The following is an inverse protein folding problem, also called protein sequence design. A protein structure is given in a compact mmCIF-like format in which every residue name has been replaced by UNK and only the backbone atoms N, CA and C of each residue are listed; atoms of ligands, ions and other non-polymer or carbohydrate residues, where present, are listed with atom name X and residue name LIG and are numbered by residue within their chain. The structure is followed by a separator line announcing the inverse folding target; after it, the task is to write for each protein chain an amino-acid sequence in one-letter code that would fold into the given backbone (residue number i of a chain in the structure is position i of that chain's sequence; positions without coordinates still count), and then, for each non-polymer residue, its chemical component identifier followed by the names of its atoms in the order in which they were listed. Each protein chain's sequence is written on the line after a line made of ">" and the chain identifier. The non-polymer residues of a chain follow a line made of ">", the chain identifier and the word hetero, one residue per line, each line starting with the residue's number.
data_IF_492179828028
#
_entry.id   IF_492179828028
#
_cell.length_a   1.000
_cell.length_b   1.000
_cell.length_c   1.000
_cell.angle_alpha   90.00
_cell.angle_beta   90.00
_cell.angle_gamma   90.00
#
_symmetry.space_group_name_H-M   'P 1'
#
loop_
_entity.id
_entity.type
_entity.pdbx_description
1 polymer ?
#
# COMPACT_ATOMS: atom_id res chain seq x y z
N UNK A 1 60.80 25.78 -35.32
CA UNK A 1 61.44 26.82 -34.48
C UNK A 1 60.35 28.20 -34.40
N UNK A 2 60.01 28.12 -33.15
CA UNK A 2 59.05 29.34 -32.72
C UNK A 2 58.44 30.18 -33.20
N UNK A 3 57.22 31.24 -33.22
CA UNK A 3 56.56 30.90 -31.92
C UNK A 3 54.99 31.82 -32.07
N UNK A 4 54.44 31.78 -31.20
CA UNK A 4 53.01 32.35 -30.08
C UNK A 4 52.82 33.52 -31.66
N UNK A 5 51.44 33.49 -31.00
CA UNK A 5 50.64 34.94 -30.78
C UNK A 5 50.39 36.16 -31.63
N UNK A 6 49.58 36.76 -31.91
CA UNK A 6 47.64 36.63 -30.70
C UNK A 6 47.00 38.09 -31.54
N UNK A 7 45.95 38.38 -31.23
CA UNK A 7 44.63 39.17 -31.28
C UNK A 7 44.24 38.81 -32.58
N UNK A 8 42.78 39.01 -32.72
CA UNK A 8 41.40 40.25 -32.11
C UNK A 8 40.04 39.36 -32.56
N UNK A 9 39.18 39.67 -32.10
CA UNK A 9 38.25 40.93 -31.24
C UNK A 9 37.44 40.69 -31.10
N UNK A 10 36.34 41.05 -29.71
CA UNK A 10 35.10 41.43 -29.66
C UNK A 10 33.87 41.70 -30.67
N UNK A 11 33.31 40.53 -30.85
CA UNK A 11 31.56 41.24 -31.10
C UNK A 11 30.64 41.25 -30.09
N UNK A 12 29.55 42.54 -29.93
CA UNK A 12 28.95 43.02 -28.92
C UNK A 12 27.62 42.61 -29.65
N UNK A 13 26.54 41.64 -28.65
CA UNK A 13 24.96 41.87 -29.03
C UNK A 13 24.06 42.96 -28.26
N UNK A 14 23.40 43.54 -28.20
CA UNK A 14 22.65 44.35 -27.36
C UNK A 14 20.94 44.35 -27.12
N UNK A 15 20.72 44.33 -26.02
CA UNK A 15 19.59 45.37 -25.38
C UNK A 15 18.28 44.47 -26.13
N UNK A 16 17.18 43.85 -25.40
CA UNK A 16 16.08 43.98 -25.51
C UNK A 16 15.82 44.27 -24.17
N UNK A 17 14.98 45.43 -23.59
CA UNK A 17 13.92 45.58 -22.38
C UNK A 17 12.78 45.46 -22.58
N UNK A 18 12.10 44.77 -22.07
CA UNK A 18 10.55 44.30 -21.55
C UNK A 18 10.12 45.20 -20.38
N UNK A 19 9.21 46.03 -20.33
CA UNK A 19 8.18 46.50 -19.53
C UNK A 19 7.18 45.67 -18.84
N UNK A 20 7.25 45.70 -17.43
CA UNK A 20 6.00 45.05 -16.75
C UNK A 20 4.16 45.78 -17.43
N UNK A 21 3.49 44.50 -17.38
CA UNK A 21 1.96 45.12 -17.01
C UNK A 21 1.83 44.65 -15.88
N UNK A 22 0.59 45.51 -15.07
CA UNK A 22 -0.03 44.71 -13.82
C UNK A 22 -1.60 44.48 -14.40
N UNK A 23 -1.62 43.26 -13.74
CA UNK A 23 -3.64 42.93 -13.82
C UNK A 23 -3.87 42.34 -12.49
N UNK A 24 -5.17 43.38 -12.04
CA UNK A 24 -5.69 43.34 -10.85
C UNK A 24 -6.65 42.25 -10.92
N UNK A 25 -6.36 41.20 -10.26
CA UNK A 25 -7.29 39.98 -10.15
C UNK A 25 -8.10 39.88 -8.17
N UNK A 26 -9.49 39.70 -7.87
CA UNK A 26 -9.39 39.41 -6.58
C UNK A 26 -8.77 38.59 -5.64
N UNK A 27 -8.08 38.95 -4.87
CA UNK A 27 -7.57 38.08 -3.27
C UNK A 27 -8.97 37.20 -3.21
N UNK A 28 -8.50 36.21 -3.65
CA UNK A 28 -9.55 34.99 -3.61
C UNK A 28 -8.14 34.82 -2.73
N UNK A 29 -8.49 34.14 -0.98
CA UNK A 29 -7.28 33.82 -0.43
C UNK A 29 -6.45 32.96 -1.43
N UNK A 30 -5.13 32.60 -1.48
CA UNK A 30 -4.74 31.09 -2.18
C UNK A 30 -3.94 30.77 -0.93
N UNK A 31 -5.48 29.73 -0.59
CA UNK A 31 -5.32 28.45 -0.10
C UNK A 31 -3.47 27.95 -0.22
N UNK A 32 -2.68 27.59 0.66
CA UNK A 32 -1.45 27.13 0.05
C UNK A 32 -2.14 25.56 -0.02
N UNK A 33 -2.07 25.02 -1.52
CA UNK A 33 -2.52 23.65 -1.64
C UNK A 33 -1.16 23.21 -1.39
N UNK A 34 -1.33 22.46 0.28
CA UNK A 34 0.18 22.22 0.81
C UNK A 34 0.35 21.07 0.20
N UNK A 35 2.02 21.06 0.27
CA UNK A 35 2.37 20.12 -0.76
C UNK A 35 2.08 18.49 0.17
N UNK A 36 1.02 17.33 -0.88
CA UNK A 36 0.79 16.32 -0.39
C UNK A 36 2.06 15.65 0.24
N UNK A 37 3.32 15.67 0.07
CA UNK A 37 4.12 15.21 1.14
C UNK A 37 3.76 14.96 2.04
N UNK A 38 3.12 16.02 2.88
CA UNK A 38 3.48 16.76 3.95
C UNK A 38 1.28 16.81 4.73
N UNK A 39 0.35 16.03 3.77
CA UNK A 39 -0.83 15.78 4.58
C UNK A 39 -0.08 14.54 5.21
N UNK A 40 -0.36 14.56 6.45
CA UNK A 40 -0.62 12.74 7.21
C UNK A 40 -1.85 12.55 7.26
N UNK A 41 -1.98 11.76 6.20
CA UNK A 41 -2.94 10.90 5.65
C UNK A 41 -3.46 9.78 6.52
N UNK A 42 -4.39 9.60 7.50
CA UNK A 42 -4.88 8.32 8.35
C UNK A 42 -4.49 7.40 7.57
N UNK A 43 -3.92 6.08 8.01
CA UNK A 43 -3.78 4.69 7.25
C UNK A 43 -5.64 4.07 7.07
N UNK A 44 -5.68 3.82 5.60
CA UNK A 44 -6.70 3.27 5.33
C UNK A 44 -7.28 2.04 6.38
N UNK A 45 -6.41 0.89 6.58
CA UNK A 45 -6.88 -0.14 7.21
C UNK A 45 -6.46 -0.14 8.16
N UNK A 46 -6.45 0.80 9.51
CA UNK A 46 -6.57 1.13 10.73
C UNK A 46 -7.87 2.18 10.59
N UNK A 47 -8.80 2.44 9.78
CA UNK A 47 -9.42 3.64 9.69
C UNK A 47 -10.86 3.38 9.38
N UNK A 48 -10.76 2.09 8.23
CA UNK A 48 -11.64 1.97 7.80
C UNK A 48 -11.21 0.34 7.65
N UNK A 49 -11.25 -1.08 8.36
CA UNK A 49 -10.52 -2.02 8.07
C UNK A 49 -11.47 -3.08 7.35
N UNK A 50 -12.99 -2.61 7.30
CA UNK A 50 -13.70 -3.52 6.29
C UNK A 50 -13.04 -3.31 4.81
N UNK A 51 -12.82 -2.25 4.45
CA UNK A 51 -12.03 -2.26 2.65
C UNK A 51 -10.95 -2.79 2.54
N UNK A 52 -10.16 -3.51 3.81
CA UNK A 52 -9.23 -4.00 3.15
C UNK A 52 -8.88 -5.57 3.70
N UNK A 53 -8.05 -6.69 2.51
CA UNK A 53 -8.19 -7.58 3.19
C UNK A 53 -7.25 -8.58 3.81
N UNK A 54 -7.27 -9.63 4.75
CA UNK A 54 -6.20 -9.87 5.58
C UNK A 54 -5.55 -11.24 4.47
N UNK A 55 -4.24 -11.02 4.96
CA UNK A 55 -3.15 -11.71 4.11
C UNK A 55 -1.82 -11.92 4.86
N UNK A 56 -0.94 -13.01 4.76
CA UNK A 56 0.43 -13.29 5.11
C UNK A 56 1.33 -11.98 6.01
N UNK A 57 2.24 -12.42 6.82
CA UNK A 57 3.52 -11.06 6.82
C UNK A 57 3.77 -10.39 5.86
N UNK A 58 4.60 -11.39 4.64
CA UNK A 58 4.86 -10.75 3.62
C UNK A 58 3.59 -10.17 2.49
N UNK A 59 2.89 -9.20 3.49
CA UNK A 59 2.07 -8.63 2.51
C UNK A 59 2.89 -7.86 1.33
N UNK A 60 2.67 -7.39 -0.13
CA UNK A 60 3.31 -6.17 -0.85
C UNK A 60 3.13 -4.87 0.19
N UNK A 61 4.28 -4.09 0.15
CA UNK A 61 4.38 -2.97 0.24
C UNK A 61 3.54 -2.13 -0.62
N UNK A 62 2.71 -0.91 -0.69
CA UNK A 62 2.02 0.06 -1.58
C UNK A 62 3.03 1.35 -1.10
N UNK A 63 2.69 1.25 -0.13
CA UNK A 63 3.04 2.84 0.99
C UNK A 63 3.31 3.98 -0.03
N UNK A 64 1.30 4.16 -0.42
CA UNK A 64 1.02 5.06 -1.72
C UNK A 64 -0.49 5.93 -0.99
N UNK A 65 -0.33 7.13 -1.57
CA UNK A 65 -1.40 7.89 -0.96
C UNK A 65 -2.65 7.03 -2.27
N UNK A 66 -4.03 6.46 -1.58
CA UNK A 66 -5.03 6.11 -2.19
C UNK A 66 -6.20 7.13 -1.61
N UNK A 67 -7.22 6.41 -3.14
CA UNK A 67 -8.73 7.07 -3.17
C UNK A 67 -9.41 6.02 -2.32
N UNK A 68 -10.55 5.99 -1.25
CA UNK A 68 -11.73 5.42 -1.29
C UNK A 68 -12.80 6.19 -1.77
N UNK A 69 -13.63 5.29 -2.05
CA UNK A 69 -14.57 6.37 -2.91
C UNK A 69 -16.11 5.16 -1.91
N UNK A 70 -16.96 6.10 -1.95
CA UNK A 70 -18.33 5.60 -1.45
C UNK A 70 -18.87 4.32 -1.60
N UNK A 71 -18.50 3.30 -2.56
CA UNK A 71 -18.80 2.20 -2.76
C UNK A 71 -18.10 1.06 -1.87
N UNK A 72 -16.74 1.50 -1.29
CA UNK A 72 -15.51 0.71 -1.14
C UNK A 72 -14.60 0.11 -2.29
N UNK A 73 -14.43 1.11 -3.11
CA UNK A 73 -13.55 0.52 -4.02
C UNK A 73 -12.39 1.68 -3.54
N UNK A 74 -11.30 0.96 -4.07
CA UNK A 74 -9.58 1.61 -3.39
C UNK A 74 -8.58 1.92 -4.69
N UNK A 75 -8.29 2.92 -4.86
CA UNK A 75 -7.55 3.37 -6.16
C UNK A 75 -5.97 4.60 -5.44
N UNK A 76 -5.27 4.34 -6.58
CA UNK A 76 -4.15 5.21 -6.32
C UNK A 76 -4.80 6.59 -6.78
N UNK A 77 -4.52 7.30 -5.64
CA UNK A 77 -4.04 8.90 -6.10
C UNK A 77 -3.81 9.47 -6.39
N UNK A 78 -4.07 10.46 -7.89
CA UNK A 78 -3.15 11.14 -9.11
C UNK A 78 -2.75 12.46 -8.84
N UNK A 79 -2.41 12.91 -9.58
CA UNK A 79 -1.80 14.63 -9.30
C UNK A 79 -3.05 15.29 -9.25
N UNK A 80 -4.07 14.97 -9.49
CA UNK A 80 -5.17 15.61 -9.46
C UNK A 80 -5.92 15.71 -7.91
N UNK A 81 -5.48 14.81 -7.03
CA UNK A 81 -5.84 14.50 -5.65
C UNK A 81 -7.15 13.61 -6.03
N UNK A 82 -7.93 13.52 -5.21
CA UNK A 82 -8.73 12.42 -5.37
C UNK A 82 -10.23 12.45 -5.95
N UNK A 83 -11.10 11.94 -6.50
CA UNK A 83 -11.85 12.35 -7.39
C UNK A 83 -13.23 12.74 -6.47
N UNK A 84 -14.04 13.34 -7.28
CA UNK A 84 -15.62 13.99 -6.08
C UNK A 84 -16.10 12.62 -5.43
N UNK A 85 -16.22 12.89 -4.36
CA UNK A 85 -17.16 11.72 -3.47
C UNK A 85 -16.45 10.71 -2.88
N UNK A 86 -14.70 10.97 -3.20
CA UNK A 86 -13.66 9.94 -2.60
C UNK A 86 -13.07 10.84 -1.59
N UNK A 87 -12.18 10.07 -0.45
CA UNK A 87 -11.86 10.33 0.50
C UNK A 87 -10.06 9.67 0.49
N UNK A 88 -8.86 10.73 0.92
CA UNK A 88 -7.97 10.17 0.68
C UNK A 88 -7.04 9.75 2.05
N UNK A 89 -6.30 8.85 1.84
CA UNK A 89 -5.95 7.99 3.09
C UNK A 89 -4.49 7.51 2.41
N UNK A 90 -4.06 7.01 3.79
CA UNK A 90 -2.56 6.58 3.11
C UNK A 90 -2.45 4.44 3.40
N UNK A 91 -1.93 4.38 2.45
CA UNK A 91 -1.98 2.62 2.39
C UNK A 91 -0.56 2.29 2.21
N UNK A 92 -0.15 1.31 3.27
CA UNK A 92 0.83 0.91 4.04
C UNK A 92 0.92 -0.13 3.32
N UNK A 93 0.11 -1.42 2.87
CA UNK A 93 0.27 -2.83 2.12
C UNK A 93 -0.76 -2.43 1.36
N UNK A 94 -0.53 -3.40 0.32
CA UNK A 94 -1.67 -3.56 -0.91
C UNK A 94 -0.84 -3.30 -2.09
N UNK A 95 -1.72 -4.03 -3.45
CA UNK A 95 -1.20 -4.24 -4.64
C UNK A 95 -1.62 -3.40 -5.76
N UNK A 96 -1.40 -3.04 -6.69
CA UNK A 96 -2.22 -2.73 -7.91
C UNK A 96 -2.29 -3.60 -8.85
N UNK A 97 -4.15 -4.45 -8.82
CA UNK A 97 -4.36 -5.49 -9.58
C UNK A 97 -4.60 -4.59 -10.96
N UNK A 98 -4.93 -3.63 -11.01
CA UNK A 98 -5.47 -2.93 -12.59
C UNK A 98 -4.71 -1.82 -12.73
N UNK A 99 -3.86 -1.71 -13.42
CA UNK A 99 -2.81 -0.60 -13.23
C UNK A 99 -3.56 0.35 -14.77
N UNK A 100 -4.42 -0.09 -15.59
CA UNK A 100 -5.25 0.84 -16.03
C UNK A 100 -6.11 1.74 -15.46
N UNK A 101 -7.17 0.97 -14.27
CA UNK A 101 -8.02 1.80 -13.95
C UNK A 101 -7.28 2.71 -12.58
N UNK A 102 -5.98 2.19 -12.45
CA UNK A 102 -5.12 2.27 -10.88
C UNK A 102 -6.38 2.05 -9.68
N UNK A 103 -6.75 0.36 -9.95
CA UNK A 103 -7.26 -0.14 -8.86
C UNK A 103 -6.44 -0.92 -8.00
N UNK A 104 -6.74 -0.81 -6.61
CA UNK A 104 -5.81 -1.36 -5.53
C UNK A 104 -6.92 -2.21 -4.29
N UNK A 105 -5.60 -3.27 -4.05
CA UNK A 105 -6.65 -4.08 -3.34
C UNK A 105 -5.61 -3.81 -2.25
N UNK A 106 -5.65 -3.50 -1.07
CA UNK A 106 -5.06 -2.93 0.46
C UNK A 106 -5.43 -4.06 1.85
N UNK A 107 -4.39 -3.92 2.09
CA UNK A 107 -4.19 -5.22 3.08
C UNK A 107 -3.89 -5.23 4.61
N UNK A 108 -3.98 -6.18 5.46
CA UNK A 108 -3.68 -6.05 6.99
C UNK A 108 -2.99 -7.28 6.52
N UNK A 109 -1.59 -7.25 6.47
CA UNK A 109 -0.96 -8.64 7.68
C UNK A 109 -0.97 -8.86 8.72
N UNK A 110 -1.34 -10.01 8.79
CA UNK A 110 -1.34 -10.74 10.41
C UNK A 110 -0.03 -11.92 10.38
N UNK A 111 0.51 -11.84 11.10
CA UNK A 111 1.50 -12.67 11.49
C UNK A 111 1.43 -14.33 11.32
N UNK A 112 2.20 -14.96 11.20
CA UNK A 112 2.58 -16.63 10.76
C UNK A 112 1.89 -17.13 12.10
N UNK A 113 1.08 -17.87 11.88
CA UNK A 113 0.37 -18.80 13.18
C UNK A 113 1.99 -19.54 13.79
N UNK A 114 2.39 -20.27 12.61
CA UNK A 114 3.98 -21.57 13.00
C UNK A 114 4.83 -20.32 13.83
N UNK A 115 5.39 -19.13 13.30
CA UNK A 115 5.79 -18.56 14.55
C UNK A 115 5.31 -18.25 15.88
N UNK A 116 4.39 -19.26 16.19
CA UNK A 116 3.84 -19.20 17.91
C UNK A 116 4.06 -20.59 18.15
N UNK A 117 4.44 -21.12 19.56
CA UNK A 117 4.66 -22.09 19.83
C UNK A 117 3.26 -22.52 20.43
N UNK A 118 3.42 -24.02 19.34
CA UNK A 118 1.84 -24.61 19.60
C UNK A 118 0.44 -24.48 18.53
N UNK A 119 0.65 -23.27 17.74
CA UNK A 119 -0.27 -23.47 16.89
C UNK A 119 -0.18 -24.10 15.42
N UNK A 120 0.88 -24.57 15.10
CA UNK A 120 1.30 -25.46 14.15
C UNK A 120 2.03 -26.43 13.96
N UNK A 121 1.63 -27.71 13.35
CA UNK A 121 2.42 -28.82 13.30
C UNK A 121 3.28 -29.31 12.25
N UNK A 122 4.66 -30.18 12.72
CA UNK A 122 5.80 -30.27 11.36
C UNK A 122 5.03 -31.53 10.89
N UNK A 123 4.29 -31.14 10.19
CA UNK A 123 4.00 -32.09 8.95
C UNK A 123 4.08 -31.59 7.20
N UNK A 124 4.40 -32.54 6.53
CA UNK A 124 3.96 -32.84 5.06
C UNK A 124 2.95 -31.84 4.99
N UNK A 125 2.73 -31.05 3.34
CA UNK A 125 1.52 -30.14 3.40
C UNK A 125 0.64 -31.50 2.82
N UNK A 126 -0.64 -30.78 3.71
CA UNK A 126 -1.73 -32.08 3.33
C UNK A 126 -2.43 -31.85 2.27
N UNK A 127 -3.01 -32.79 1.28
CA UNK A 127 -3.91 -32.35 0.25
C UNK A 127 -5.17 -31.49 0.76
N UNK A 128 -5.30 -30.17 -0.06
CA UNK A 128 -6.73 -29.33 0.56
C UNK A 128 -6.50 -28.73 1.79
N UNK A 129 -4.78 -28.45 2.09
CA UNK A 129 -4.37 -27.29 1.98
C UNK A 129 -4.80 -26.08 1.82
N UNK A 130 -4.96 -24.77 2.37
CA UNK A 130 -5.18 -24.01 2.17
C UNK A 130 -4.40 -22.33 2.87
N UNK A 131 -4.02 -21.00 2.07
CA UNK A 131 -4.31 -20.46 2.78
C UNK A 131 -5.29 -18.94 3.36
N UNK A 132 -5.35 -19.11 4.83
CA UNK A 132 -6.26 -18.06 5.11
C UNK A 132 -6.16 -17.60 6.53
N UNK A 133 -6.82 -16.63 6.66
CA UNK A 133 -6.94 -15.70 8.36
C UNK A 133 -7.57 -17.07 9.13
N UNK A 134 -7.07 -17.05 10.65
CA UNK A 134 -7.18 -18.36 11.62
C UNK A 134 -7.89 -17.36 13.19
N UNK A 135 -8.45 -17.35 13.91
CA UNK A 135 -8.78 -16.91 15.08
C UNK A 135 -8.51 -17.67 15.91
N UNK A 136 -7.41 -17.49 16.48
CA UNK A 136 -7.23 -18.43 17.80
C UNK A 136 -7.82 -17.73 19.54
N UNK A 137 -7.85 -18.89 20.34
CA UNK A 137 -8.09 -18.75 21.45
C UNK A 137 -7.03 -19.30 22.20
N UNK A 138 -6.30 -19.39 23.21
CA UNK A 138 -4.98 -20.19 22.87
C UNK A 138 -4.81 -20.58 21.82
N UNK A 139 -4.49 -22.46 22.07
CA UNK A 139 -3.93 -23.02 21.42
C UNK A 139 -4.84 -23.51 20.16
N UNK A 140 -6.06 -23.08 20.14
CA UNK A 140 -7.61 -23.71 19.34
C UNK A 140 -7.84 -23.01 18.71
N UNK A 141 -7.68 -23.30 17.01
CA UNK A 141 -8.36 -21.89 16.17
C UNK A 141 -9.31 -22.33 15.56
N UNK A 142 -9.79 -21.37 14.93
CA UNK A 142 -11.02 -21.95 13.52
C UNK A 142 -10.56 -20.78 12.89
N UNK A 143 -11.06 -21.30 11.41
CA UNK A 143 -11.06 -20.11 10.47
C UNK A 143 -11.62 -19.17 10.37
N UNK A 144 -11.46 -17.84 9.84
CA UNK A 144 -12.31 -16.54 9.46
C UNK A 144 -11.29 -15.91 10.19
N UNK A 145 -11.56 -14.13 10.72
CA UNK A 145 -11.61 -12.71 10.51
C UNK A 145 -12.12 -11.98 11.44
N UNK A 146 -12.94 -12.45 12.33
CA UNK A 146 -14.20 -11.82 12.80
C UNK A 146 -14.31 -13.03 14.39
N UNK A 147 -13.43 -12.22 15.39
CA UNK A 147 -13.68 -13.23 16.70
C UNK A 147 -13.08 -12.00 17.70
N UNK A 148 -13.22 -12.54 19.10
CA UNK A 148 -12.70 -11.67 20.03
C UNK A 148 -11.05 -12.39 20.53
N UNK A 149 -10.82 -13.29 19.25
CA UNK A 149 -9.44 -13.90 20.08
C UNK A 149 -8.05 -12.95 19.13
N UNK A 150 -7.44 -13.71 19.04
CA UNK A 150 -6.12 -13.34 18.27
C UNK A 150 -6.07 -13.59 16.89
N UNK A 151 -5.68 -13.03 15.86
CA UNK A 151 -6.13 -13.31 14.36
C UNK A 151 -4.35 -13.92 14.33
N UNK A 152 -4.17 -14.14 13.04
CA UNK A 152 -2.74 -15.48 12.81
C UNK A 152 -3.09 -15.88 11.34
N UNK A 153 -1.98 -15.91 10.26
CA UNK A 153 -2.08 -15.80 9.12
C UNK A 153 -1.69 -17.61 9.01
N UNK A 154 -2.49 -18.14 8.40
CA UNK A 154 -2.31 -19.89 8.27
C UNK A 154 -1.76 -19.84 6.88
N UNK A 155 -0.60 -20.52 6.50
CA UNK A 155 -0.11 -20.32 5.20
C UNK A 155 -0.54 -21.74 4.66
N UNK A 156 -0.81 -23.08 5.27
CA UNK A 156 -1.04 -24.08 5.10
C UNK A 156 -2.21 -24.90 5.75
N UNK A 157 -3.57 -24.33 5.93
CA UNK A 157 -4.48 -24.44 6.69
C UNK A 157 -5.49 -25.82 6.10
N UNK A 158 -5.93 -26.25 7.37
CA UNK A 158 -6.83 -27.82 6.63
C UNK A 158 -7.62 -27.52 7.83
N UNK A 159 -9.30 -27.24 7.92
CA UNK A 159 -10.34 -27.23 8.50
C UNK A 159 -10.52 -28.74 8.81
N UNK A 160 -10.80 -28.88 10.25
CA UNK A 160 -11.15 -30.45 10.54
C UNK A 160 -12.67 -30.09 10.91
N UNK A 161 -13.23 -31.04 10.64
CA UNK A 161 -14.61 -31.93 11.38
C UNK A 161 -15.28 -31.19 12.44
N UNK A 162 -14.23 -31.01 13.30
CA UNK A 162 -14.79 -30.62 14.57
C UNK A 162 -15.06 -28.92 14.35
N UNK A 163 -14.52 -28.14 13.16
CA UNK A 163 -14.66 -26.92 12.89
C UNK A 163 -13.26 -25.98 13.16
N UNK A 164 -12.56 -26.82 13.82
CA UNK A 164 -11.23 -25.98 13.87
C UNK A 164 -10.23 -26.16 12.92
N UNK A 165 -9.20 -25.46 12.44
CA UNK A 165 -7.79 -25.26 11.71
C UNK A 165 -6.44 -25.83 12.26
N UNK A 166 -6.08 -26.91 11.95
CA UNK A 166 -4.40 -27.39 11.76
C UNK A 166 -4.01 -26.28 10.79
N UNK A 167 -3.08 -25.66 10.99
CA UNK A 167 -1.93 -25.07 10.49
C UNK A 167 -0.53 -26.52 10.26
N UNK A 168 0.13 -26.23 9.22
CA UNK A 168 0.78 -26.64 9.22
C UNK A 168 2.79 -26.13 8.62
N UNK A 169 3.73 -26.01 9.55
CA UNK A 169 4.64 -25.95 8.55
C UNK A 169 5.17 -26.51 7.63
N UNK A 170 4.40 -26.31 6.90
CA UNK A 170 4.84 -26.74 5.02
C UNK A 170 6.54 -26.56 4.66
N UNK A 171 7.59 -27.68 4.99
CA UNK A 171 8.78 -27.76 4.06
C UNK A 171 7.93 -28.20 2.27
N UNK A 172 8.22 -27.47 1.14
CA UNK A 172 8.18 -27.36 -0.05
C UNK A 172 9.01 -28.59 0.05
N UNK A 173 8.68 -29.82 -0.02
CA UNK A 173 9.78 -31.22 -0.67
C UNK A 173 9.52 -30.89 -2.09
N UNK A 174 10.26 -30.58 -2.73
CA UNK A 174 10.57 -30.13 -4.40
C UNK A 174 11.34 -31.79 -4.37
N UNK A 175 10.66 -32.59 -5.34
CA UNK A 175 11.08 -33.79 -5.58
C UNK A 175 11.76 -33.92 -6.94
#
# INVERSE_FOLDING_TARGET
>A
MTNKLALSSALALTVTTLAALAASGSARANVPVGDPSNVQLRDLCDSTRAVCEYTGPNAPVLDAAVCLDGMGTVRLQTTGGCPLGSVAFHARYGEVYDPGQNLVVAYIPLANACSQAGLCETAEITPGASAMPICCWGAICWPGSDCDGTLFWCHDGVCNEDGTVTCFDGQEVFD
#
